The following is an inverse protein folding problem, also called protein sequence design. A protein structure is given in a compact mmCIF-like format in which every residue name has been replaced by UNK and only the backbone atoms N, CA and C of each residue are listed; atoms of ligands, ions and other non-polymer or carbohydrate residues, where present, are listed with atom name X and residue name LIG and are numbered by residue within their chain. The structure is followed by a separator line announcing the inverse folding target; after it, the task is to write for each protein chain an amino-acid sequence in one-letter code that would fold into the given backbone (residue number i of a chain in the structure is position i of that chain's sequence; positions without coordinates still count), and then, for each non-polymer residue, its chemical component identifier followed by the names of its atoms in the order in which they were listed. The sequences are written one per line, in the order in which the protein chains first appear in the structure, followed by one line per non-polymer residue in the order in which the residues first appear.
data_IF_525173914536
#
_entry.id   IF_525173914536
#
_cell.length_a   1.000
_cell.length_b   1.000
_cell.length_c   1.000
_cell.angle_alpha   90.00
_cell.angle_beta   90.00
_cell.angle_gamma   90.00
#
_symmetry.space_group_name_H-M   'P 1'
#
loop_
_entity.id
_entity.type
_entity.pdbx_description
1 polymer ?
#
# COMPACT_ATOMS: atom_id res chain seq x y z
N UNK A 1 -24.22 48.50 -37.17
CA UNK A 1 -24.87 47.26 -37.70
C UNK A 1 -23.54 46.47 -37.41
N UNK A 2 -23.24 45.39 -36.66
CA UNK A 2 -24.02 44.24 -36.12
C UNK A 2 -23.98 44.23 -34.93
N UNK A 3 -24.94 43.18 -34.20
CA UNK A 3 -24.78 43.30 -32.54
C UNK A 3 -23.91 42.28 -31.82
N UNK A 4 -23.49 42.04 -30.76
CA UNK A 4 -22.55 40.58 -30.04
C UNK A 4 -23.75 39.32 -30.15
N UNK A 5 -22.62 38.38 -30.52
CA UNK A 5 -23.85 37.13 -30.37
C UNK A 5 -23.60 36.78 -28.73
N UNK A 6 -24.37 36.27 -28.11
CA UNK A 6 -23.74 36.14 -27.05
C UNK A 6 -24.47 34.17 -27.60
N UNK A 7 -22.97 33.42 -26.81
CA UNK A 7 -23.73 32.09 -27.20
C UNK A 7 -24.20 31.87 -25.26
N UNK A 8 -25.51 30.63 -25.85
CA UNK A 8 -26.12 30.75 -24.80
C UNK A 8 -25.23 29.21 -23.83
N UNK A 9 -25.76 29.57 -22.50
CA UNK A 9 -25.10 28.33 -21.29
C UNK A 9 -26.13 26.69 -21.73
N UNK A 10 -25.31 25.74 -22.55
CA UNK A 10 -25.89 24.47 -22.45
C UNK A 10 -25.91 24.09 -21.38
N UNK A 11 -26.75 22.97 -20.61
CA UNK A 11 -26.25 22.25 -19.86
C UNK A 11 -26.18 20.85 -20.89
N UNK A 12 -25.27 20.14 -20.47
CA UNK A 12 -25.63 18.70 -20.52
C UNK A 12 -25.94 17.78 -19.68
N UNK A 13 -27.05 17.58 -19.21
CA UNK A 13 -27.78 16.25 -18.66
C UNK A 13 -27.19 15.59 -17.52
N UNK A 14 -27.87 15.89 -16.24
CA UNK A 14 -27.39 14.38 -15.26
C UNK A 14 -26.62 13.46 -15.60
N UNK A 15 -25.55 12.81 -15.44
CA UNK A 15 -24.93 11.60 -15.21
C UNK A 15 -24.51 11.94 -13.43
N UNK A 16 -25.28 10.98 -12.67
CA UNK A 16 -24.74 11.37 -11.73
C UNK A 16 -23.15 10.95 -11.55
N UNK A 17 -21.97 11.75 -11.01
CA UNK A 17 -20.92 11.58 -10.99
C UNK A 17 -20.59 10.55 -9.88
N UNK A 18 -20.06 9.62 -9.54
CA UNK A 18 -19.55 8.27 -9.04
C UNK A 18 -19.94 8.46 -7.60
N UNK A 19 -21.07 7.41 -7.21
CA UNK A 19 -21.12 7.28 -5.69
C UNK A 19 -19.71 6.43 -5.37
N UNK A 20 -19.03 6.79 -4.42
CA UNK A 20 -18.38 5.48 -3.62
C UNK A 20 -19.09 5.15 -3.03
N UNK A 21 -18.60 3.61 -3.16
CA UNK A 21 -19.66 2.64 -2.81
C UNK A 21 -19.34 2.24 -1.37
N UNK A 22 -20.03 3.24 -0.26
CA UNK A 22 -19.88 3.08 1.23
C UNK A 22 -20.11 1.41 1.88
N UNK A 23 -19.90 0.66 0.97
CA UNK A 23 -20.38 -0.39 1.74
C UNK A 23 -18.69 -1.78 1.07
N UNK A 24 -18.30 -0.91 0.05
CA UNK A 24 -16.78 -1.63 -0.84
C UNK A 24 -16.21 -0.61 0.32
N UNK A 25 -15.67 -0.63 1.05
CA UNK A 25 -14.24 0.10 1.92
C UNK A 25 -12.95 -0.97 1.49
N UNK A 26 -12.90 -0.88 0.32
CA UNK A 26 -11.47 -1.51 0.33
C UNK A 26 -10.40 -0.71 0.61
N UNK A 27 -9.77 -1.16 1.78
CA UNK A 27 -8.56 -0.67 2.29
C UNK A 27 -7.46 -0.62 1.57
N UNK A 28 -7.07 0.26 0.52
CA UNK A 28 -6.18 0.11 -0.55
C UNK A 28 -5.26 1.09 0.33
N UNK A 29 -4.30 1.25 0.20
CA UNK A 29 -2.90 2.40 0.36
C UNK A 29 -2.47 2.82 -1.20
N UNK A 30 -3.81 3.88 -0.85
CA UNK A 30 -3.46 4.51 -2.27
C UNK A 30 -3.21 5.99 -2.04
N UNK A 31 -2.68 6.78 -3.19
CA UNK A 31 -3.06 8.48 -2.87
C UNK A 31 -3.72 9.02 -3.71
N UNK A 32 -4.36 9.78 -4.13
CA UNK A 32 -5.27 10.53 -4.78
C UNK A 32 -3.98 11.57 -5.10
N UNK A 33 -3.66 11.75 -6.42
CA UNK A 33 -2.51 13.33 -6.58
C UNK A 33 -3.20 14.43 -7.86
N UNK A 34 -2.92 15.08 -8.00
CA UNK A 34 -3.32 16.60 -9.04
C UNK A 34 -2.14 16.33 -9.44
N UNK A 35 -1.77 16.19 -10.95
CA UNK A 35 -0.44 16.28 -11.55
C UNK A 35 -0.41 18.15 -12.02
N UNK A 36 -1.53 18.27 -12.41
CA UNK A 36 -1.61 20.20 -12.49
C UNK A 36 -3.11 20.28 -11.93
N UNK A 37 -2.79 21.17 -11.50
CA UNK A 37 -3.75 22.41 -10.83
C UNK A 37 -5.23 22.94 -11.25
N UNK A 38 -4.62 22.92 -12.35
CA UNK A 38 -5.88 23.55 -13.21
C UNK A 38 -6.78 22.38 -13.54
N UNK A 39 -6.75 21.38 -13.49
CA UNK A 39 -7.53 20.47 -13.48
C UNK A 39 -7.98 19.53 -12.24
N UNK A 40 -7.87 20.51 -11.42
CA UNK A 40 -8.54 20.29 -9.50
C UNK A 40 -9.70 19.79 -10.14
N UNK A 41 -10.50 19.57 -9.51
CA UNK A 41 -11.96 19.64 -9.00
C UNK A 41 -12.56 19.09 -7.27
N UNK A 42 -13.78 19.40 -7.25
CA UNK A 42 -13.81 18.93 -5.61
C UNK A 42 -14.09 17.42 -5.66
N UNK A 43 -14.17 16.70 -5.64
CA UNK A 43 -14.19 15.15 -5.19
C UNK A 43 -15.78 15.00 -4.40
N UNK A 44 -17.15 14.81 -5.03
CA UNK A 44 -18.32 14.61 -4.54
C UNK A 44 -18.71 13.43 -4.38
N UNK A 45 -19.11 12.52 -3.91
CA UNK A 45 -18.18 12.74 -2.12
C UNK A 45 -16.99 12.70 -2.56
N UNK A 46 -15.80 12.95 -0.98
CA UNK A 46 -14.65 13.25 -0.66
C UNK A 46 -13.97 11.69 -0.78
N UNK A 47 -12.71 11.81 -0.68
CA UNK A 47 -12.42 10.36 -0.57
C UNK A 47 -12.39 10.16 1.12
N UNK A 48 -12.58 8.40 1.14
CA UNK A 48 -12.18 8.29 2.03
C UNK A 48 -10.63 8.66 2.92
N UNK A 49 -10.94 8.72 4.56
CA UNK A 49 -9.76 9.09 4.88
C UNK A 49 -8.28 8.30 4.99
N UNK A 50 -8.49 7.19 4.21
CA UNK A 50 -7.36 6.56 4.25
C UNK A 50 -6.82 6.68 2.72
N UNK A 51 -7.24 7.45 1.71
CA UNK A 51 -6.64 7.69 0.76
C UNK A 51 -6.31 9.33 0.55
N UNK A 52 -4.67 9.46 1.32
CA UNK A 52 -4.35 11.23 1.11
C UNK A 52 -4.81 11.77 -0.36
N UNK A 53 -4.96 13.23 0.09
CA UNK A 53 -4.80 13.91 -1.57
C UNK A 53 -3.58 14.55 -1.38
N UNK A 54 -2.44 14.38 -2.47
CA UNK A 54 -1.50 15.13 -2.89
C UNK A 54 -1.63 16.05 -4.57
N UNK A 55 -0.34 16.79 -4.45
CA UNK A 55 -0.43 17.61 -5.78
C UNK A 55 0.92 17.99 -6.43
N UNK A 56 0.59 17.76 -7.23
CA UNK A 56 2.49 18.04 -8.25
C UNK A 56 2.69 16.67 -9.37
N UNK A 57 3.42 16.99 -9.81
CA UNK A 57 4.08 15.79 -10.66
C UNK A 57 4.55 14.59 -9.82
N UNK A 58 4.57 13.83 -10.36
CA UNK A 58 5.23 12.47 -9.73
C UNK A 58 7.07 12.47 -9.46
N UNK A 59 7.77 12.59 -8.23
CA UNK A 59 9.09 12.51 -8.79
C UNK A 59 9.49 11.17 -9.56
N UNK A 60 10.05 11.96 -10.81
CA UNK A 60 10.65 10.49 -11.01
C UNK A 60 11.13 9.52 -10.64
N UNK A 61 10.66 8.12 -10.34
CA UNK A 61 11.04 7.08 -9.78
C UNK A 61 12.48 6.07 -10.07
N UNK A 62 13.08 7.24 -9.45
CA UNK A 62 14.72 6.50 -9.28
C UNK A 62 14.42 4.83 -8.28
N UNK A 63 14.56 3.79 -8.63
CA UNK A 63 14.18 3.06 -8.15
C UNK A 63 15.06 3.16 -6.66
N UNK A 64 14.27 3.19 -5.84
CA UNK A 64 14.98 2.60 -4.10
C UNK A 64 14.01 3.87 -3.51
N UNK A 65 12.35 3.17 -2.78
CA UNK A 65 12.62 3.08 -1.48
C UNK A 65 13.03 2.07 -1.25
N UNK A 66 14.55 2.70 -0.65
CA UNK A 66 15.14 1.60 -0.06
C UNK A 66 14.76 1.32 2.14
N UNK A 67 13.83 0.86 2.18
CA UNK A 67 13.51 0.64 3.47
C UNK A 67 14.96 0.67 4.22
N UNK A 68 14.81 1.60 4.98
CA UNK A 68 16.33 1.74 6.25
C UNK A 68 16.54 0.51 6.31
N UNK A 69 17.30 -0.42 5.28
CA UNK A 69 18.46 -1.66 6.18
C UNK A 69 18.56 -1.26 7.64
N UNK A 70 18.24 -1.01 8.91
CA UNK A 70 18.39 -1.21 9.87
C UNK A 70 20.18 -1.94 9.72
N UNK A 71 20.97 -1.22 10.09
CA UNK A 71 22.62 -2.05 10.12
C UNK A 71 22.49 -2.86 11.51
N UNK A 72 22.49 -4.17 10.96
CA UNK A 72 22.60 -4.69 12.15
C UNK A 72 24.27 -4.99 12.54
N UNK A 73 24.44 -4.65 14.25
CA UNK A 73 25.70 -4.58 14.54
C UNK A 73 26.07 -6.09 15.04
N UNK A 74 27.25 -5.90 14.32
CA UNK A 74 27.56 -7.89 14.83
C UNK A 74 27.69 -8.24 15.77
N UNK A 75 26.73 -9.04 15.98
CA UNK A 75 26.43 -10.02 17.17
C UNK A 75 26.14 -11.84 16.58
N UNK A 76 27.69 -12.45 16.86
CA UNK A 76 27.46 -13.83 16.32
C UNK A 76 26.58 -14.44 17.15
N UNK A 77 25.43 -15.26 15.67
CA UNK A 77 24.47 -16.26 15.88
C UNK A 77 25.32 -17.56 15.97
N UNK A 78 25.54 -17.58 17.70
CA UNK A 78 25.37 -19.22 17.88
C UNK A 78 24.23 -19.33 18.26
N UNK A 79 24.05 -20.64 17.78
CA UNK A 79 23.47 -21.87 18.29
C UNK A 79 21.76 -21.93 17.78
N UNK A 80 21.38 -23.21 17.67
CA UNK A 80 20.48 -23.91 16.85
C UNK A 80 19.38 -23.78 15.69
N UNK A 81 20.09 -24.21 14.51
CA UNK A 81 19.47 -24.86 13.48
C UNK A 81 18.29 -25.85 14.25
N UNK A 82 17.31 -25.87 14.50
CA UNK A 82 16.05 -26.80 14.22
C UNK A 82 15.04 -26.48 15.36
N UNK A 83 14.88 -25.51 15.76
CA UNK A 83 13.78 -24.98 16.49
C UNK A 83 12.76 -24.09 15.50
N UNK A 84 11.91 -24.81 14.90
CA UNK A 84 10.62 -24.24 14.43
C UNK A 84 10.33 -23.20 14.53
N UNK A 85 10.40 -21.96 14.16
CA UNK A 85 9.89 -20.29 14.23
C UNK A 85 8.59 -20.57 14.70
N UNK A 86 8.00 -20.84 15.65
CA UNK A 86 6.71 -20.12 16.08
C UNK A 86 5.83 -19.04 16.20
N UNK A 87 4.82 -18.90 14.99
CA UNK A 87 3.79 -17.38 15.56
C UNK A 87 3.46 -17.27 17.32
N UNK A 88 3.84 -16.01 17.06
CA UNK A 88 3.65 -15.38 18.35
C UNK A 88 1.99 -14.98 18.88
N UNK A 89 1.39 -15.55 17.99
CA UNK A 89 -0.26 -15.16 18.30
C UNK A 89 -0.76 -16.73 18.33
N UNK A 90 -0.78 -17.69 17.51
CA UNK A 90 -1.37 -18.85 17.16
C UNK A 90 -0.36 -20.09 18.05
N UNK A 91 0.66 -19.38 18.14
CA UNK A 91 1.64 -20.65 18.56
C UNK A 91 1.94 -21.62 17.53
N UNK A 92 1.57 -21.58 16.31
CA UNK A 92 1.53 -22.75 15.01
C UNK A 92 3.15 -22.61 14.75
N UNK A 93 3.79 -23.62 13.97
CA UNK A 93 4.70 -23.35 13.06
C UNK A 93 5.04 -22.20 11.84
N UNK A 94 5.63 -21.65 12.08
CA UNK A 94 5.92 -20.78 10.50
C UNK A 94 6.47 -21.55 9.27
N UNK A 95 5.76 -21.91 8.97
CA UNK A 95 5.91 -22.32 7.64
C UNK A 95 5.56 -22.00 6.22
N UNK A 96 4.89 -20.96 6.17
CA UNK A 96 4.75 -20.11 4.88
C UNK A 96 5.50 -19.90 4.27
N UNK A 97 5.63 -20.64 3.06
CA UNK A 97 6.44 -19.99 1.16
C UNK A 97 6.74 -18.58 1.41
N UNK A 98 5.66 -17.37 1.79
CA UNK A 98 5.64 -16.09 2.04
C UNK A 98 7.00 -15.53 2.93
N UNK A 99 7.13 -16.75 3.81
CA UNK A 99 7.87 -16.18 5.22
C UNK A 99 6.70 -15.58 6.40
N UNK A 100 7.22 -15.22 7.60
CA UNK A 100 6.86 -14.70 8.68
C UNK A 100 6.90 -13.51 8.28
N UNK A 101 5.54 -12.44 8.60
CA UNK A 101 5.85 -10.99 9.10
C UNK A 101 6.28 -10.86 10.47
N UNK A 102 7.47 -9.78 10.63
CA UNK A 102 7.93 -9.35 11.53
C UNK A 102 8.02 -8.16 11.95
N UNK A 103 7.97 -7.45 12.89
CA UNK A 103 8.07 -6.24 13.30
C UNK A 103 9.23 -5.02 12.88
N UNK A 104 9.19 -4.42 12.16
CA UNK A 104 10.33 -3.15 11.97
C UNK A 104 11.42 -2.96 13.04
N UNK A 105 10.21 -2.56 14.01
CA UNK A 105 11.14 -1.95 15.26
C UNK A 105 12.11 -2.62 16.14
N UNK A 106 13.31 -1.97 15.88
CA UNK A 106 14.51 -3.05 16.43
C UNK A 106 14.55 -3.55 18.04
N UNK A 107 15.10 -4.82 17.83
CA UNK A 107 14.53 -5.56 19.01
C UNK A 107 13.26 -5.60 19.61
N UNK A 108 12.22 -5.95 18.76
CA UNK A 108 11.12 -6.70 18.62
C UNK A 108 11.07 -7.95 18.08
N UNK A 109 10.86 -8.80 19.16
CA UNK A 109 10.74 -10.15 18.78
C UNK A 109 9.45 -11.32 18.08
N UNK A 110 8.45 -9.77 17.39
CA UNK A 110 7.52 -9.77 17.20
C UNK A 110 7.18 -10.80 15.87
N UNK A 111 6.74 -12.29 15.43
CA UNK A 111 7.23 -13.40 14.23
C UNK A 111 5.65 -13.72 14.26
N UNK A 112 5.18 -13.65 13.39
CA UNK A 112 3.42 -14.02 12.99
C UNK A 112 2.96 -14.65 11.82
N UNK A 113 1.89 -15.15 11.47
CA UNK A 113 1.42 -15.33 9.93
C UNK A 113 0.80 -14.22 9.63
N UNK A 114 0.81 -14.21 8.58
CA UNK A 114 0.67 -13.30 7.81
C UNK A 114 -1.38 -12.54 8.20
N UNK A 115 -1.97 -14.04 8.59
CA UNK A 115 -3.45 -14.19 8.18
C UNK A 115 -3.87 -13.97 10.24
N UNK A 116 -2.45 -14.32 11.04
CA UNK A 116 -2.80 -14.16 11.86
C UNK A 116 -2.49 -12.67 12.54
N UNK A 117 -1.86 -11.47 11.64
CA UNK A 117 -1.71 -10.36 12.40
C UNK A 117 -2.15 -9.72 11.75
N UNK A 118 -2.80 -9.64 10.60
CA UNK A 118 -4.21 -9.37 9.95
C UNK A 118 -4.97 -9.12 10.91
N UNK A 119 -5.81 -10.58 11.07
CA UNK A 119 -6.65 -10.69 12.06
C UNK A 119 -7.02 -9.97 13.48
N UNK A 120 -5.64 -9.81 14.25
CA UNK A 120 -5.33 -9.42 15.26
C UNK A 120 -5.76 -7.62 15.03
N UNK A 121 -5.26 -7.08 13.79
CA UNK A 121 -5.60 -5.53 13.14
C UNK A 121 -6.94 -5.40 12.87
N UNK A 122 -7.41 -6.33 12.46
CA UNK A 122 -8.83 -6.33 12.18
C UNK A 122 -9.69 -6.25 12.77
N UNK A 123 -9.38 -6.85 14.44
CA UNK A 123 -10.55 -6.99 15.67
C UNK A 123 -11.90 -5.80 15.87
N UNK A 124 -11.19 -4.65 15.57
CA UNK A 124 -12.43 -3.49 15.59
C UNK A 124 -13.01 -3.13 14.17
N UNK A 125 -12.73 -3.92 13.44
CA UNK A 125 -13.30 -3.27 11.92
C UNK A 125 -13.82 -4.91 11.09
N UNK A 126 -14.79 -5.32 11.61
CA UNK A 126 -15.14 -6.69 11.34
C UNK A 126 -16.09 -6.32 9.68
N UNK A 127 -15.58 -7.13 9.19
CA UNK A 127 -15.80 -7.23 7.19
C UNK A 127 -14.89 -6.51 6.48
N UNK A 128 -13.57 -6.02 7.20
CA UNK A 128 -12.43 -5.44 6.71
C UNK A 128 -11.50 -6.90 5.91
N UNK A 129 -11.01 -6.68 5.33
CA UNK A 129 -10.13 -7.90 4.91
C UNK A 129 -8.66 -7.53 4.60
N UNK A 130 -8.45 -6.37 5.01
CA UNK A 130 -6.84 -6.15 4.60
C UNK A 130 -7.00 -5.08 5.78
N UNK A 131 -6.22 -5.07 7.19
CA UNK A 131 -6.03 -3.95 8.00
C UNK A 131 -5.24 -2.73 6.91
N UNK A 132 -5.03 -1.75 7.42
CA UNK A 132 -4.83 -0.37 6.80
C UNK A 132 -2.87 -0.27 7.74
N UNK A 133 -3.31 -0.48 9.67
CA UNK A 133 -2.38 -0.32 10.46
C UNK A 133 -3.21 -1.37 11.62
N UNK A 134 -2.48 -1.33 12.09
CA UNK A 134 -2.53 -1.53 14.27
C UNK A 134 -0.92 -0.98 14.61
N UNK A 135 -1.75 -2.01 16.22
CA UNK A 135 -0.18 -1.71 17.36
C UNK A 135 0.07 -3.35 17.56
N UNK A 136 1.57 -3.14 17.15
CA UNK A 136 2.41 -4.73 17.38
C UNK A 136 1.68 -5.20 18.83
N UNK A 137 1.76 -6.24 18.56
CA UNK A 137 1.09 -6.69 19.87
C UNK A 137 2.37 -7.07 20.64
N UNK A 138 3.87 -7.26 20.67
CA UNK A 138 4.99 -7.32 20.88
C UNK A 138 5.06 -6.06 21.47
N UNK A 139 5.80 -5.15 20.92
CA UNK A 139 6.42 -3.99 21.56
C UNK A 139 5.25 -2.44 21.32
N UNK A 140 4.29 -2.79 21.46
CA UNK A 140 3.15 -1.99 21.07
C UNK A 140 2.91 -0.56 20.10
N UNK A 141 3.87 -0.36 19.57
CA UNK A 141 4.14 0.26 18.64
C UNK A 141 3.12 0.43 17.02
N UNK A 142 2.41 1.61 16.52
CA UNK A 142 2.08 1.37 15.18
C UNK A 142 3.17 0.99 14.47
N UNK A 143 2.55 0.39 13.59
CA UNK A 143 2.85 -0.70 12.15
C UNK A 143 1.97 -0.30 11.13
N UNK A 144 2.00 -0.08 9.74
CA UNK A 144 1.52 0.39 8.54
C UNK A 144 1.48 -1.21 8.08
N UNK A 145 0.76 -1.70 7.57
CA UNK A 145 0.57 -2.98 7.21
C UNK A 145 1.18 -2.91 5.69
N UNK A 146 1.08 -1.56 5.36
CA UNK A 146 2.17 -1.92 3.46
C UNK A 146 3.32 -1.85 3.67
N UNK A 147 4.35 -1.47 5.39
CA UNK A 147 5.44 -1.55 4.84
C UNK A 147 5.62 -3.26 5.59
N UNK A 148 5.05 -3.67 6.51
CA UNK A 148 5.33 -5.25 6.65
C UNK A 148 5.41 -6.21 5.69
N UNK A 149 4.01 -5.72 4.54
CA UNK A 149 4.48 -6.69 3.73
C UNK A 149 5.18 -6.31 2.61
N UNK A 150 5.88 -5.18 2.18
CA UNK A 150 7.04 -4.85 1.28
C UNK A 150 8.36 -5.32 2.01
N UNK A 151 8.31 -5.68 3.58
CA UNK A 151 9.63 -6.16 3.89
C UNK A 151 9.53 -7.19 4.23
N UNK A 152 8.41 -7.84 4.09
CA UNK A 152 8.22 -9.34 4.06
C UNK A 152 9.09 -9.76 2.83
N UNK A 153 8.94 -9.31 1.86
CA UNK A 153 9.20 -9.51 0.27
C UNK A 153 10.82 -8.95 -0.38
N UNK A 154 10.69 -8.15 0.57
CA UNK A 154 12.86 -7.93 0.51
C UNK A 154 13.45 -9.13 1.27
N UNK A 155 12.85 -9.48 1.99
CA UNK A 155 13.22 -11.01 2.79
C UNK A 155 13.89 -12.29 2.22
N UNK A 156 12.51 -12.19 0.64
CA UNK A 156 12.87 -13.47 0.44
C UNK A 156 13.03 -13.17 -1.46
N UNK A 157 14.06 -12.15 -1.46
CA UNK A 157 14.16 -11.63 -2.97
C UNK A 157 16.11 -11.43 -3.00
N UNK A 158 16.93 -12.11 -2.64
CA UNK A 158 18.26 -12.12 -3.13
C UNK A 158 18.13 -13.42 -3.97
N UNK A 159 17.72 -12.90 -5.43
CA UNK A 159 17.75 -13.61 -6.46
C UNK A 159 17.51 -12.82 -8.07
N UNK A 160 18.30 -12.72 -8.81
CA UNK A 160 17.99 -12.75 -10.42
C UNK A 160 17.51 -11.66 -11.02
N UNK A 161 18.10 -10.66 -11.13
CA UNK A 161 17.87 -9.16 -12.70
C UNK A 161 18.05 -9.88 -13.54
N UNK A 162 17.48 -10.62 -13.78
CA UNK A 162 17.48 -11.05 -15.54
C UNK A 162 16.82 -10.11 -16.65
N UNK A 163 17.40 -9.42 -17.13
CA UNK A 163 16.99 -8.18 -18.30
C UNK A 163 16.33 -9.17 -19.10
N UNK A 164 15.02 -8.60 -19.59
CA UNK A 164 14.25 -9.05 -20.49
C UNK A 164 13.05 -7.69 -20.80
N UNK A 165 14.27 -6.87 -21.51
CA UNK A 165 13.91 -5.91 -22.27
C UNK A 165 12.75 -6.34 -23.35
N UNK A 166 11.31 -6.64 -23.10
CA UNK A 166 9.99 -6.79 -23.46
C UNK A 166 9.82 -5.14 -23.95
N UNK A 167 9.60 -5.29 -25.51
CA UNK A 167 8.87 -3.91 -26.64
C UNK A 167 7.42 -4.01 -25.82
N UNK A 168 7.17 -3.34 -24.49
CA UNK A 168 5.89 -3.22 -24.15
C UNK A 168 5.36 -2.08 -25.08
N UNK A 169 4.24 -2.18 -26.46
CA UNK A 169 3.65 -1.17 -27.49
C UNK A 169 2.09 -0.66 -25.69
N UNK A 170 3.26 0.51 -25.49
CA UNK A 170 2.49 1.31 -24.71
C UNK A 170 0.88 1.75 -24.34
N UNK A 171 0.30 1.23 -23.91
CA UNK A 171 -1.39 1.31 -23.85
C UNK A 171 -1.93 2.93 -24.10
N UNK A 172 -1.21 3.66 -23.69
CA UNK A 172 -1.00 5.34 -23.83
C UNK A 172 -1.43 5.62 -25.88
N UNK A 173 -0.69 4.77 -26.39
CA UNK A 173 -1.15 5.03 -27.94
C UNK A 173 -2.26 4.60 -28.41
N UNK A 174 -3.13 4.36 -27.69
CA UNK A 174 -4.26 3.71 -28.20
C UNK A 174 -5.31 4.75 -28.17
N UNK A 175 -5.13 5.98 -27.16
CA UNK A 175 -6.19 6.99 -26.64
C UNK A 175 -6.06 8.07 -27.65
N UNK A 176 -5.30 7.97 -29.04
CA UNK A 176 -5.45 8.99 -29.85
C UNK A 176 -7.03 8.76 -30.34
N UNK A 177 -8.01 8.92 -30.96
CA UNK A 177 -9.14 8.88 -31.18
C UNK A 177 -10.18 10.10 -30.99
#
# INVERSE_FOLDING_TARGET
MGAAKKVALGEPAGGVPGRWCSSCTASLPLTLRWLRADFRCELCPPPPPHVPLSFGPLAPRSSASKCHASTFADTEPQLDQDAKACCSLCAGALQDEEGPLCCPHPGCPLRAHMICLAEEFLQEEPGQLLPLEGQCPGCKNSLLWGDLICLCRMGTEEEEEEDLESEEEHWTDMLET
#
